data_IF_416873226893
#
_entry.id   IF_416873226893
#
_cell.length_a   1.000
_cell.length_b   1.000
_cell.length_c   1.000
_cell.angle_alpha   90.00
_cell.angle_beta   90.00
_cell.angle_gamma   90.00
#
_symmetry.space_group_name_H-M   'P 1'
#
loop_
_entity.id
_entity.type
_entity.pdbx_description
1 polymer ?
#
# COMPACT_ATOMS: atom_id res chain seq x y z
N UNK A 1 -6.81 -43.34 -14.90
CA UNK A 1 -5.45 -42.86 -14.91
C UNK A 1 -4.94 -42.18 -15.38
N UNK A 2 -4.35 -41.87 -17.02
CA UNK A 2 -3.83 -40.49 -17.88
C UNK A 2 -4.53 -39.81 -17.20
N UNK A 3 -5.95 -39.21 -17.54
CA UNK A 3 -6.40 -38.06 -16.99
C UNK A 3 -5.92 -37.73 -15.40
N UNK A 4 -6.24 -38.76 -14.58
CA UNK A 4 -6.44 -38.50 -13.18
C UNK A 4 -4.42 -38.10 -12.79
N UNK A 5 -3.52 -38.53 -13.88
CA UNK A 5 -2.33 -38.37 -13.59
C UNK A 5 -1.84 -36.49 -14.41
N UNK A 6 -2.60 -36.33 -15.52
CA UNK A 6 -2.47 -35.11 -15.89
C UNK A 6 -3.06 -34.37 -14.66
N UNK A 7 -3.69 -34.08 -14.19
CA UNK A 7 -4.64 -33.56 -13.67
C UNK A 7 -3.98 -33.17 -12.03
N UNK A 8 -3.10 -34.19 -11.44
CA UNK A 8 -2.53 -34.28 -9.86
C UNK A 8 -1.08 -33.58 -10.95
N UNK A 9 -0.74 -33.90 -11.84
CA UNK A 9 0.36 -32.81 -12.11
C UNK A 9 0.11 -31.38 -12.71
N UNK A 10 -0.98 -31.21 -13.03
CA UNK A 10 -1.52 -29.46 -12.52
C UNK A 10 -1.36 -29.07 -11.83
N UNK A 11 -1.95 -29.80 -10.67
CA UNK A 11 -2.12 -29.37 -9.22
C UNK A 11 -1.06 -29.44 -8.95
N UNK A 12 -0.04 -30.33 -8.58
CA UNK A 12 1.29 -30.00 -8.50
C UNK A 12 1.99 -28.79 -8.66
N UNK A 13 1.85 -28.38 -10.14
CA UNK A 13 2.14 -27.58 -10.60
C UNK A 13 1.86 -25.89 -10.36
N UNK A 14 0.62 -26.33 -10.07
CA UNK A 14 0.05 -25.08 -9.43
C UNK A 14 0.42 -24.76 -8.25
N UNK A 15 0.22 -25.82 -7.51
CA UNK A 15 0.58 -25.92 -5.84
C UNK A 15 1.91 -25.63 -5.65
N UNK A 16 3.07 -25.88 -7.00
CA UNK A 16 4.61 -25.36 -6.74
C UNK A 16 4.71 -24.31 -6.98
N UNK A 17 3.86 -23.45 -8.18
CA UNK A 17 3.84 -22.08 -8.42
C UNK A 17 3.26 -21.19 -7.03
N UNK A 18 1.95 -22.28 -6.52
CA UNK A 18 1.58 -21.24 -5.18
C UNK A 18 2.91 -21.26 -4.13
N UNK A 19 3.32 -22.00 -3.64
CA UNK A 19 4.68 -22.05 -2.84
C UNK A 19 6.08 -21.55 -3.49
N UNK A 20 6.13 -21.39 -4.67
CA UNK A 20 6.83 -20.40 -5.20
C UNK A 20 6.70 -18.95 -4.49
N UNK A 21 5.33 -18.65 -4.78
CA UNK A 21 4.16 -17.43 -4.80
C UNK A 21 4.63 -17.23 -3.04
N UNK A 22 4.49 -18.06 -2.17
CA UNK A 22 4.46 -17.91 -0.82
C UNK A 22 5.26 -16.79 -0.14
N UNK A 23 4.90 -15.57 -0.32
CA UNK A 23 5.46 -14.48 0.91
C UNK A 23 6.67 -14.28 0.00
N UNK A 24 6.72 -14.08 -1.55
CA UNK A 24 7.89 -13.48 -2.17
C UNK A 24 7.56 -11.85 -2.33
N UNK A 25 7.90 -11.02 -1.19
CA UNK A 25 6.98 -9.61 -1.70
C UNK A 25 7.19 -8.80 -3.47
N UNK A 26 8.55 -9.22 -4.18
CA UNK A 26 8.83 -9.01 -5.72
C UNK A 26 7.91 -9.64 -6.33
N UNK A 27 7.58 -10.64 -5.99
CA UNK A 27 7.01 -12.07 -7.11
C UNK A 27 5.17 -10.52 -6.92
N UNK A 28 5.23 -10.88 -5.87
CA UNK A 28 3.48 -10.33 -5.49
C UNK A 28 3.52 -9.18 -6.22
N UNK A 29 4.56 -7.89 -5.97
CA UNK A 29 4.58 -6.55 -6.37
C UNK A 29 4.58 -6.97 -8.36
N UNK A 30 5.35 -7.63 -8.59
CA UNK A 30 5.09 -7.41 -10.04
C UNK A 30 3.91 -8.26 -10.51
N UNK A 31 3.41 -8.57 -10.22
CA UNK A 31 1.77 -9.80 -10.01
C UNK A 31 0.95 -8.35 -10.13
N UNK A 32 0.68 -7.44 -9.23
CA UNK A 32 0.19 -6.53 -9.46
C UNK A 32 0.55 -5.23 -10.24
N UNK A 33 1.69 -5.59 -11.23
CA UNK A 33 2.18 -4.63 -11.77
C UNK A 33 2.92 -3.50 -11.31
N UNK A 34 3.56 -3.57 -9.96
CA UNK A 34 4.19 -2.61 -9.41
C UNK A 34 5.42 -2.08 -10.26
N UNK A 35 6.08 -2.93 -10.55
CA UNK A 35 7.22 -2.38 -11.06
C UNK A 35 7.11 -2.39 -13.10
N UNK A 36 5.99 -2.44 -13.71
CA UNK A 36 5.51 -2.14 -14.68
C UNK A 36 5.12 -0.29 -14.56
N UNK A 37 4.32 -0.40 -13.42
CA UNK A 37 4.09 1.12 -13.45
C UNK A 37 5.33 2.34 -13.20
N UNK A 38 6.45 1.78 -12.25
CA UNK A 38 7.29 2.06 -12.00
C UNK A 38 8.29 2.11 -13.38
N UNK A 39 8.58 1.27 -14.34
CA UNK A 39 9.18 1.84 -15.62
C UNK A 39 8.67 2.26 -16.71
N UNK A 40 7.34 2.55 -16.59
CA UNK A 40 6.17 3.68 -17.14
C UNK A 40 6.66 4.45 -16.42
N UNK A 41 6.56 5.20 -15.56
CA UNK A 41 6.74 6.30 -14.76
C UNK A 41 8.39 6.91 -15.41
N UNK A 42 9.35 6.11 -14.97
CA UNK A 42 10.38 6.11 -15.48
C UNK A 42 11.07 6.42 -16.96
N UNK A 43 10.35 6.09 -17.79
CA UNK A 43 10.22 6.45 -19.41
C UNK A 43 9.94 7.77 -19.50
N UNK A 44 8.69 8.04 -18.68
CA UNK A 44 7.90 9.23 -18.96
C UNK A 44 8.81 10.20 -18.57
N UNK A 45 9.57 10.59 -17.24
CA UNK A 45 10.28 10.62 -16.38
C UNK A 45 11.52 11.04 -17.58
N UNK A 46 12.29 10.61 -17.94
CA UNK A 46 13.48 9.91 -18.95
C UNK A 46 13.30 11.23 -19.94
N UNK A 47 11.90 11.09 -20.41
CA UNK A 47 11.53 11.62 -21.84
C UNK A 47 11.35 13.17 -21.52
N UNK A 48 10.68 13.45 -20.26
CA UNK A 48 10.38 14.62 -19.58
C UNK A 48 11.57 15.63 -19.81
N UNK A 49 12.72 14.91 -19.05
CA UNK A 49 14.05 15.86 -18.79
C UNK A 49 14.44 16.25 -20.00
N UNK A 50 14.46 14.95 -21.12
CA UNK A 50 15.18 15.02 -22.11
C UNK A 50 14.43 16.38 -23.02
N UNK A 51 13.86 16.22 -22.71
CA UNK A 51 12.44 17.26 -23.33
C UNK A 51 12.77 18.71 -22.39
N UNK A 52 13.15 18.87 -21.52
CA UNK A 52 13.43 19.84 -20.73
C UNK A 52 14.85 20.26 -20.80
N UNK A 53 15.90 19.49 -21.28
CA UNK A 53 17.18 20.05 -22.34
C UNK A 53 17.15 20.26 -23.19
N UNK A 54 16.30 19.65 -24.09
CA UNK A 54 16.08 20.56 -25.59
C UNK A 54 15.56 22.13 -25.22
N UNK A 55 14.78 21.97 -24.51
CA UNK A 55 14.15 23.44 -24.44
C UNK A 55 15.15 24.61 -23.66
N UNK A 56 15.91 24.25 -22.55
CA UNK A 56 17.13 24.70 -22.01
C UNK A 56 18.16 25.50 -23.03
N UNK A 57 18.26 24.48 -23.90
CA UNK A 57 19.41 24.52 -24.80
C UNK A 57 18.99 25.59 -25.97
N UNK A 58 17.53 25.69 -25.93
CA UNK A 58 17.24 26.78 -27.29
C UNK A 58 17.23 28.27 -26.80
N UNK A 59 16.96 28.26 -25.41
CA UNK A 59 17.24 29.60 -24.47
C UNK A 59 18.17 30.31 -24.50
N UNK A 60 18.11 31.83 -24.39
CA UNK A 60 19.19 32.38 -23.63
C UNK A 60 19.23 33.48 -23.09
N UNK A 61 20.42 34.01 -22.80
CA UNK A 61 20.22 35.74 -21.51
C UNK A 61 19.49 35.33 -20.40
N UNK A 62 18.43 36.35 -20.17
CA UNK A 62 17.89 36.11 -18.94
C UNK A 62 16.84 35.39 -18.83
N UNK A 63 15.53 34.91 -20.08
CA UNK A 63 15.16 33.91 -20.13
C UNK A 63 15.50 32.61 -19.62
N UNK A 64 16.75 32.31 -20.03
CA UNK A 64 17.07 30.97 -19.54
C UNK A 64 17.49 30.90 -17.97
N UNK A 65 18.17 32.07 -17.60
CA UNK A 65 18.09 32.33 -15.85
C UNK A 65 16.63 32.09 -15.32
N UNK A 66 15.66 33.21 -15.70
CA UNK A 66 14.29 32.72 -15.34
C UNK A 66 13.99 31.67 -15.18
N UNK A 67 13.70 30.72 -15.86
CA UNK A 67 13.58 29.26 -16.20
C UNK A 67 14.05 28.45 -15.63
N UNK A 68 15.68 28.59 -15.42
CA UNK A 68 16.67 28.12 -14.21
C UNK A 68 15.94 27.94 -13.04
N UNK A 69 15.67 29.17 -12.92
CA UNK A 69 15.36 29.80 -11.61
C UNK A 69 13.73 29.01 -11.25
N UNK A 70 13.02 29.02 -11.60
CA UNK A 70 11.61 28.29 -11.67
C UNK A 70 11.95 26.81 -11.60
N UNK A 71 12.61 25.87 -12.06
CA UNK A 71 12.58 25.00 -12.46
C UNK A 71 13.77 24.40 -10.94
N UNK A 72 14.39 25.12 -10.64
CA UNK A 72 15.49 24.76 -9.14
C UNK A 72 13.69 25.37 -7.84
N UNK A 73 13.10 26.03 -8.39
CA UNK A 73 11.98 26.44 -6.87
C UNK A 73 11.14 25.09 -7.35
N UNK A 74 10.92 24.52 -7.83
CA UNK A 74 10.03 23.31 -8.33
C UNK A 74 10.90 22.24 -7.22
N UNK A 75 12.16 22.08 -8.07
CA UNK A 75 13.42 21.15 -7.70
C UNK A 75 13.60 21.04 -5.93
N UNK A 76 13.24 22.00 -5.10
CA UNK A 76 13.80 22.06 -3.95
C UNK A 76 12.14 21.48 -3.21
N UNK A 77 11.22 21.62 -3.10
CA UNK A 77 9.85 20.91 -3.12
C UNK A 77 10.04 19.61 -2.80
N UNK A 78 10.74 18.71 -3.70
CA UNK A 78 10.86 17.25 -4.05
C UNK A 78 12.09 17.11 -3.27
N UNK A 79 13.29 17.61 -2.84
CA UNK A 79 13.91 17.64 -2.14
C UNK A 79 13.34 16.71 -0.47
N UNK A 80 13.72 15.37 -0.17
CA UNK A 80 13.46 14.86 1.17
C UNK A 80 13.77 16.13 1.95
N UNK A 81 12.79 16.74 3.02
CA UNK A 81 13.05 17.13 3.90
C UNK A 81 13.60 16.16 4.82
N UNK A 82 15.06 16.09 5.37
CA UNK A 82 15.14 15.26 6.58
C UNK A 82 14.22 15.54 7.49
N UNK A 83 13.18 14.48 8.24
CA UNK A 83 12.09 14.72 8.83
C UNK A 83 12.27 14.75 9.99
N UNK A 84 12.21 16.29 9.84
CA UNK A 84 12.26 16.84 11.52
C UNK A 84 10.75 16.74 12.13
N UNK A 85 11.51 16.18 13.29
CA UNK A 85 10.40 15.30 13.97
C UNK A 85 9.04 16.05 14.05
N UNK A 86 8.51 17.53 13.45
CA UNK A 86 7.59 18.43 13.82
C UNK A 86 7.22 18.67 13.03
N UNK A 87 6.90 18.62 11.77
CA UNK A 87 5.35 18.71 10.84
C UNK A 87 4.28 17.57 10.84
N UNK A 88 3.79 16.31 10.98
CA UNK A 88 2.38 16.15 10.91
C UNK A 88 1.82 15.62 12.47
N UNK A 89 1.46 16.90 13.00
CA UNK A 89 0.52 16.30 14.30
C UNK A 89 0.17 14.96 13.80
N UNK A 90 0.30 13.77 14.60
CA UNK A 90 -0.43 12.45 14.58
C UNK A 90 -1.62 13.29 15.25
N UNK A 91 -2.69 14.00 14.54
CA UNK A 91 -4.04 13.47 14.75
C UNK A 91 -4.49 12.27 14.36
N UNK A 92 -4.81 11.57 15.53
CA UNK A 92 -5.55 10.18 15.49
C UNK A 92 -5.92 9.60 13.85
N UNK A 93 -5.03 9.63 13.05
CA UNK A 93 -5.53 9.01 12.04
C UNK A 93 -5.96 7.46 12.66
N UNK A 94 -7.16 7.08 13.30
CA UNK A 94 -7.04 5.89 13.43
C UNK A 94 -8.70 5.38 12.60
N UNK A 95 -9.14 6.33 11.79
CA UNK A 95 -10.48 5.88 10.90
C UNK A 95 -10.21 6.27 9.52
N UNK A 96 -10.28 4.96 8.83
CA UNK A 96 -9.88 4.26 7.62
C UNK A 96 -10.75 5.57 6.25
N UNK A 97 -11.61 5.83 6.85
CA UNK A 97 -12.48 6.92 5.80
C UNK A 97 -11.45 8.41 5.80
N UNK A 98 -10.90 8.55 6.55
CA UNK A 98 -9.64 10.07 6.89
C UNK A 98 -8.67 9.90 5.79
N UNK A 99 -7.86 8.70 5.70
CA UNK A 99 -7.40 8.62 4.22
C UNK A 99 -7.73 8.75 3.11
N UNK A 100 -8.78 7.98 2.42
CA UNK A 100 -9.74 8.34 1.48
C UNK A 100 -10.12 9.32 1.15
N UNK A 101 -10.54 10.01 1.91
CA UNK A 101 -11.26 11.36 2.47
C UNK A 101 -10.10 12.38 1.75
N UNK A 102 -8.89 12.39 2.69
CA UNK A 102 -7.48 13.28 2.40
C UNK A 102 -7.23 12.94 0.62
N UNK A 103 -6.84 11.46 0.47
CA UNK A 103 -6.39 11.39 -0.61
C UNK A 103 -6.79 11.74 -2.02
N UNK A 104 -8.82 12.11 -2.22
CA UNK A 104 -9.85 12.45 -3.03
C UNK A 104 -9.47 14.33 -2.92
N UNK A 105 -9.26 14.55 -1.75
CA UNK A 105 -8.93 15.85 -1.49
C UNK A 105 -7.78 16.57 -2.48
N UNK A 106 -6.42 16.27 -2.04
CA UNK A 106 -5.41 15.92 -2.87
C UNK A 106 -5.77 15.41 -4.05
N UNK A 107 -6.00 14.51 -4.73
CA UNK A 107 -6.37 14.37 -5.95
C UNK A 107 -7.44 15.46 -6.53
N UNK A 108 -8.15 16.28 -6.15
CA UNK A 108 -8.85 17.26 -6.42
C UNK A 108 -8.30 18.38 -6.24
N UNK A 109 -7.32 18.64 -5.39
CA UNK A 109 -6.55 20.10 -5.66
C UNK A 109 -5.88 20.29 -6.47
N UNK A 110 -5.20 19.02 -6.97
CA UNK A 110 -4.41 18.44 -8.23
C UNK A 110 -5.12 19.34 -9.58
N UNK A 111 -6.41 19.44 -9.48
CA UNK A 111 -7.25 19.55 -10.81
C UNK A 111 -6.57 17.98 -11.55
N UNK A 112 -6.59 17.28 -11.20
CA UNK A 112 -6.27 16.04 -12.17
C UNK A 112 -7.60 15.62 -11.73
N UNK A 113 -8.17 14.46 -13.46
CA UNK A 113 -9.45 13.52 -13.45
C UNK A 113 -9.35 12.48 -12.68
N UNK A 114 -7.86 12.12 -11.71
CA UNK A 114 -7.79 10.98 -10.91
C UNK A 114 -8.70 10.49 -9.93
N UNK A 115 -9.25 9.36 -9.26
CA UNK A 115 -10.02 8.98 -8.57
C UNK A 115 -8.91 7.59 -7.84
N UNK A 116 -8.64 7.75 -6.88
CA UNK A 116 -8.12 6.34 -6.20
C UNK A 116 -8.56 5.08 -5.89
N UNK A 117 -9.66 4.98 -6.48
CA UNK A 117 -10.13 3.91 -6.48
C UNK A 117 -9.56 2.63 -5.92
N UNK A 118 -8.48 1.92 -7.19
CA UNK A 118 -8.11 0.93 -7.07
C UNK A 118 -7.13 0.67 -5.42
N UNK A 119 -6.42 1.65 -5.55
CA UNK A 119 -5.74 2.02 -3.96
C UNK A 119 -6.98 1.68 -2.82
N UNK A 120 -7.77 2.23 -3.02
CA UNK A 120 -8.79 2.56 -2.27
C UNK A 120 -9.69 0.81 -1.54
N UNK A 121 -9.76 0.20 -2.97
CA UNK A 121 -9.92 -1.56 -2.80
C UNK A 121 -9.15 -1.85 -2.03
N UNK A 122 -7.98 -1.85 -2.38
CA UNK A 122 -6.47 -2.75 -2.21
C UNK A 122 -6.52 -2.23 -0.69
N UNK A 123 -6.43 -1.32 -0.24
CA UNK A 123 -6.44 -0.46 1.31
C UNK A 123 -7.28 -1.22 2.12
N UNK A 124 -8.94 -0.99 1.74
CA UNK A 124 -10.04 -1.41 2.45
C UNK A 124 -9.66 -3.10 2.75
N UNK A 125 -9.50 -3.60 1.37
CA UNK A 125 -9.48 -5.26 1.61
C UNK A 125 -8.16 -5.55 2.82
N UNK A 126 -7.34 -4.86 3.01
CA UNK A 126 -6.41 -4.84 3.94
C UNK A 126 -6.60 -4.73 5.06
N UNK A 127 -7.27 -3.58 5.16
CA UNK A 127 -8.16 -3.28 6.53
C UNK A 127 -9.13 -4.29 7.32
N UNK A 128 -10.43 -4.56 6.24
CA UNK A 128 -11.03 -5.90 6.33
C UNK A 128 -10.11 -7.43 7.13
N UNK A 129 -8.76 -7.43 6.20
CA UNK A 129 -7.83 -8.40 7.15
C UNK A 129 -7.50 -8.64 8.37
N UNK A 130 -6.90 -7.54 8.52
CA UNK A 130 -6.55 -6.80 9.85
C UNK A 130 -7.98 -6.91 11.31
N UNK A 131 -9.10 -6.40 11.07
CA UNK A 131 -10.48 -6.49 11.77
C UNK A 131 -10.92 -7.90 11.72
N UNK A 132 -10.73 -9.14 10.72
CA UNK A 132 -10.97 -10.60 11.22
C UNK A 132 -9.81 -11.06 11.43
N UNK A 133 -8.97 -10.78 11.80
CA UNK A 133 -7.59 -11.50 12.39
C UNK A 133 -7.52 -10.96 13.91
N UNK A 134 -7.91 -9.89 14.18
CA UNK A 134 -8.13 -9.32 15.78
C UNK A 134 -9.17 -10.49 16.10
N UNK A 135 -10.36 -10.21 15.67
CA UNK A 135 -11.77 -11.14 16.28
C UNK A 135 -11.50 -12.67 16.14
N UNK A 136 -10.27 -12.84 15.40
CA UNK A 136 -9.89 -14.34 15.46
C UNK A 136 -9.23 -14.98 16.60
N UNK A 137 -8.54 -14.22 17.48
CA UNK A 137 -7.90 -14.00 18.85
C UNK A 137 -8.78 -14.74 19.82
N UNK A 138 -8.15 -15.61 20.47
CA UNK A 138 -8.62 -16.17 21.77
C UNK A 138 -8.81 -14.88 22.61
N UNK A 139 -9.86 -14.21 23.33
CA UNK A 139 -10.40 -13.79 24.15
C UNK A 139 -10.11 -14.67 25.27
N UNK A 140 -9.33 -14.81 26.11
CA UNK A 140 -9.39 -15.54 27.42
C UNK A 140 -11.20 -14.67 28.37
N UNK A 141 -11.95 -16.16 27.86
CA UNK A 141 -13.09 -16.18 28.85
C UNK A 141 -12.44 -17.06 30.34
N UNK A 142 -12.28 -15.42 31.11
CA UNK A 142 -12.17 -15.56 32.39
C UNK A 142 -13.44 -15.99 32.86
N UNK A 143 -13.97 -17.30 32.39
CA UNK A 143 -15.30 -17.98 33.65
C UNK A 143 -14.93 -17.68 34.92
N UNK A 144 -16.12 -16.96 34.98
CA UNK A 144 -16.40 -16.39 36.88
C UNK A 144 -17.04 -18.36 37.42
N UNK A 145 -15.96 -18.76 37.61
CA UNK A 145 -16.07 -19.81 38.90
C UNK A 145 -16.57 -18.89 40.29
N UNK A 146 -17.73 -18.81 40.79
CA UNK A 146 -17.47 -18.92 41.70
C UNK A 146 -19.04 -19.84 42.09
N UNK A 147 -18.56 -21.32 43.50
CA UNK A 147 -18.91 -22.41 43.33
C UNK A 147 -20.77 -22.45 44.34
N UNK A 148 -21.09 -23.56 43.45
CA UNK A 148 -22.01 -23.69 44.41
C UNK A 148 -21.84 -24.95 44.95
N UNK A 149 -21.81 -25.77 46.30
CA UNK A 149 -21.78 -27.30 46.60
C UNK A 149 -23.41 -27.67 46.91
N UNK A 150 -22.82 -29.12 46.13
CA UNK A 150 -23.93 -30.08 46.61
C UNK A 150 -25.15 -30.57 47.34
N UNK A 151 -26.31 -31.37 46.57
CA UNK A 151 -26.47 -32.69 46.05
C UNK A 151 -27.85 -33.47 46.46
N UNK A 152 -28.10 -34.59 46.43
CA UNK A 152 -28.83 -35.40 45.48
C UNK A 152 -29.97 -35.82 44.77
N UNK A 153 -30.19 -36.22 43.58
CA UNK A 153 -32.23 -36.84 43.96
C UNK A 153 -32.10 -37.04 42.41
N UNK A 154 -32.11 -38.82 42.91
CA UNK A 154 -32.97 -39.62 41.69
C UNK A 154 -33.19 -39.91 40.29
N UNK A 155 -32.97 -40.57 39.53
CA UNK A 155 -32.94 -41.58 37.94
C UNK A 155 -34.42 -41.33 37.27
N UNK A 156 -33.99 -41.78 36.20
CA UNK A 156 -34.25 -42.92 35.69
C UNK A 156 -34.11 -42.62 33.69
N UNK A 157 -33.86 -43.55 33.34
CA UNK A 157 -34.21 -44.18 32.01
C UNK A 157 -33.88 -43.56 30.42
N UNK A 158 -32.85 -44.43 30.12
CA UNK A 158 -32.61 -44.91 28.55
C UNK A 158 -33.60 -44.29 27.12
N UNK A 159 -32.85 -43.76 26.20
CA UNK A 159 -33.10 -44.69 24.53
C UNK A 159 -31.79 -44.19 23.86
N UNK A 160 -31.62 -45.00 23.13
CA UNK A 160 -30.56 -45.09 21.74
C UNK A 160 -31.51 -44.77 20.32
N UNK A 161 -30.82 -43.59 19.62
CA UNK A 161 -30.90 -43.99 18.14
C UNK A 161 -29.75 -43.15 17.77
N UNK A 162 -28.93 -43.83 17.16
CA UNK A 162 -27.41 -43.42 16.17
C UNK A 162 -28.37 -42.31 14.93
N UNK A 163 -27.36 -40.89 14.63
CA UNK A 163 -27.03 -40.91 13.92
C UNK A 163 -25.34 -39.73 13.61
N UNK A 164 -24.32 -40.16 13.12
CA UNK A 164 -22.83 -38.97 13.42
C UNK A 164 -23.54 -37.74 11.61
N UNK A 165 -23.55 -36.68 12.76
CA UNK A 165 -23.00 -35.41 12.20
C UNK A 165 -21.46 -34.85 12.56
N UNK A 166 -20.41 -35.12 12.14
CA UNK A 166 -19.02 -34.47 12.05
C UNK A 166 -19.57 -32.80 12.61
N UNK A 167 -19.71 -32.35 13.74
CA UNK A 167 -19.46 -30.65 13.79
C UNK A 167 -18.15 -30.66 14.68
N UNK A 168 -17.13 -31.12 14.12
CA UNK A 168 -16.10 -30.28 14.10
C UNK A 168 -16.29 -28.60 13.73
N UNK A 169 -16.59 -27.82 14.94
CA UNK A 169 -16.53 -26.72 15.00
C UNK A 169 -14.87 -26.09 14.96
N UNK A 170 -13.89 -26.33 13.95
CA UNK A 170 -13.02 -25.90 14.10
C UNK A 170 -12.63 -24.33 13.82
N UNK A 171 -12.52 -23.86 15.38
CA UNK A 171 -12.19 -21.92 15.53
C UNK A 171 -10.81 -22.21 14.69
N UNK A 172 -11.61 -21.37 13.44
CA UNK A 172 -10.27 -21.24 12.65
C UNK A 172 -9.84 -20.28 12.98
N UNK A 173 -8.56 -19.75 14.43
CA UNK A 173 -7.78 -18.64 14.23
C UNK A 173 -6.95 -19.18 13.34
N UNK A 174 -6.38 -17.66 12.43
CA UNK A 174 -5.62 -17.97 11.45
C UNK A 174 -4.37 -17.93 11.99
N UNK A 175 -3.47 -19.01 11.05
CA UNK A 175 -1.97 -19.43 11.67
C UNK A 175 -0.75 -18.09 11.56
N UNK A 176 0.24 -18.06 12.21
CA UNK A 176 1.12 -16.75 12.25
C UNK A 176 1.44 -17.08 10.78
N UNK A 177 1.52 -18.36 9.96
CA UNK A 177 2.10 -18.89 8.24
C UNK A 177 1.24 -17.30 7.53
N UNK A 178 0.04 -17.77 7.97
CA UNK A 178 -1.28 -17.07 7.50
C UNK A 178 -1.04 -15.89 7.02
N UNK A 179 -1.06 -15.54 8.51
CA UNK A 179 -1.36 -13.87 8.89
C UNK A 179 0.05 -13.47 8.09
N UNK A 180 1.41 -13.97 7.90
CA UNK A 180 2.68 -13.12 7.19
C UNK A 180 2.17 -13.02 5.98
N UNK A 181 1.65 -14.02 4.63
CA UNK A 181 1.62 -14.58 3.99
C UNK A 181 0.52 -13.56 3.30
N UNK A 182 -0.45 -13.08 4.18
CA UNK A 182 -1.49 -11.66 4.13
C UNK A 182 -0.89 -10.41 4.18
N UNK A 183 -0.36 -10.57 5.30
CA UNK A 183 0.82 -9.16 5.31
C UNK A 183 1.55 -8.66 4.38
N UNK A 184 2.20 -9.58 3.62
CA UNK A 184 3.28 -9.11 2.72
C UNK A 184 2.14 -9.26 1.26
N UNK A 185 1.11 -10.08 0.97
CA UNK A 185 0.47 -9.63 0.16
C UNK A 185 0.02 -8.06 -0.09
N UNK A 186 -0.42 -7.74 1.01
CA UNK A 186 -1.25 -6.79 1.07
C UNK A 186 -0.24 -5.37 1.33
N UNK A 187 0.88 -5.63 1.39
CA UNK A 187 1.91 -4.51 1.61
C UNK A 187 2.19 -4.51 0.06
N UNK A 188 2.61 -5.28 -1.19
CA UNK A 188 2.73 -5.25 -2.32
C UNK A 188 1.45 -4.34 -3.54
N UNK A 189 0.03 -4.95 -2.74
CA UNK A 189 -1.02 -4.70 -3.44
C UNK A 189 -0.77 -3.29 -3.42
N UNK A 190 -0.84 -2.69 -2.29
CA UNK A 190 -1.01 -1.35 -2.03
C UNK A 190 -0.05 -0.72 -2.64
N UNK A 191 1.22 -0.51 -2.31
CA UNK A 191 2.05 -0.26 -2.78
C UNK A 191 2.41 0.14 -4.50
N UNK A 192 2.04 -1.08 -4.81
CA UNK A 192 1.45 -1.31 -6.46
C UNK A 192 0.43 0.00 -7.29
N UNK A 193 -0.80 -0.18 -5.95
CA UNK A 193 -1.70 0.90 -6.48
C UNK A 193 -1.30 2.08 -6.05
N UNK A 194 -0.70 2.46 -5.04
CA UNK A 194 0.11 3.96 -4.67
C UNK A 194 0.87 3.99 -6.15
N UNK A 195 1.97 3.45 -6.54
CA UNK A 195 2.64 3.53 -7.80
C UNK A 195 1.99 3.69 -8.89
N UNK A 196 1.07 2.78 -9.04
CA UNK A 196 0.33 3.49 -9.97
C UNK A 196 -1.01 4.82 -10.05
N UNK A 197 -1.02 4.83 -8.98
CA UNK A 197 -1.74 6.31 -8.35
C UNK A 197 -0.59 7.44 -9.15
N UNK A 198 0.28 7.45 -8.76
CA UNK A 198 1.27 8.21 -9.14
C UNK A 198 1.58 8.24 -10.76
N UNK A 199 1.99 7.19 -11.05
CA UNK A 199 1.99 7.16 -12.83
C UNK A 199 0.43 7.63 -13.40
N UNK A 200 -0.30 7.00 -13.26
CA UNK A 200 -1.59 8.05 -13.70
C UNK A 200 -1.97 9.46 -13.54
N UNK A 201 -1.40 10.09 -12.53
CA UNK A 201 -1.22 11.95 -12.19
C UNK A 201 -0.19 12.02 -12.79
N UNK A 202 1.07 11.61 -13.19
CA UNK A 202 2.05 11.91 -14.07
C UNK A 202 1.47 12.23 -15.58
N UNK A 203 0.72 10.91 -16.26
CA UNK A 203 0.42 10.80 -17.03
C UNK A 203 -1.04 12.57 -17.49
N UNK A 204 -1.68 12.61 -16.13
CA UNK A 204 -2.88 13.76 -16.27
C UNK A 204 -1.93 15.20 -16.53
N UNK A 205 -0.81 14.92 -15.72
CA UNK A 205 -0.01 16.37 -15.45
C UNK A 205 0.48 16.71 -16.98
N UNK A 206 0.54 15.80 -17.73
CA UNK A 206 1.21 15.82 -18.97
C UNK A 206 0.31 16.52 -20.44
N UNK A 207 -1.07 15.50 -20.07
CA UNK A 207 -1.68 15.36 -20.86
C UNK A 207 -3.01 16.16 -20.65
N UNK A 208 -3.41 16.47 -19.68
CA UNK A 208 -4.40 16.87 -18.84
C UNK A 208 -4.81 18.56 -19.99
N UNK A 209 -6.06 18.71 -19.54
CA UNK A 209 -6.49 20.03 -20.10
C UNK A 209 -6.60 21.17 -18.83
N UNK A 210 -6.09 22.14 -18.57
CA UNK A 210 -6.22 23.58 -17.94
C UNK A 210 -5.60 23.07 -16.49
N UNK A 211 -4.41 24.08 -16.39
CA UNK A 211 -3.42 23.83 -15.40
C UNK A 211 -3.87 25.04 -14.38
N UNK A 212 -4.54 24.76 -13.97
CA UNK A 212 -5.27 26.34 -12.44
C UNK A 212 -4.08 26.42 -11.78
N UNK A 213 -3.17 25.90 -10.74
CA UNK A 213 -2.30 26.39 -10.08
C UNK A 213 -0.94 26.70 -10.79
N UNK A 214 0.31 26.63 -9.69
CA UNK A 214 1.07 26.77 -10.03
C UNK A 214 2.04 25.58 -10.05
N UNK A 215 3.17 25.35 -10.57
CA UNK A 215 3.84 24.08 -10.66
C UNK A 215 4.58 23.89 -8.78
N UNK A 216 4.80 25.03 -8.24
CA UNK A 216 4.93 24.69 -6.85
C UNK A 216 3.99 24.26 -5.86
N UNK A 217 2.64 25.15 -6.38
CA UNK A 217 1.13 24.61 -5.64
C UNK A 217 1.57 23.16 -6.02
N UNK A 218 1.00 22.48 -6.96
CA UNK A 218 0.95 20.98 -7.30
C UNK A 218 2.43 19.95 -6.85
N UNK A 219 3.29 20.89 -6.72
CA UNK A 219 4.76 20.15 -6.11
C UNK A 219 4.47 19.77 -4.69
N UNK A 220 3.91 20.47 -4.47
CA UNK A 220 3.75 20.35 -2.37
C UNK A 220 2.05 19.29 -2.36
N UNK A 221 1.30 19.76 -3.42
CA UNK A 221 -0.09 18.73 -3.09
C UNK A 221 0.47 17.55 -3.70
N UNK A 222 1.25 17.09 -4.20
CA UNK A 222 2.68 15.57 -4.82
C UNK A 222 3.14 15.11 -3.56
N UNK A 223 4.17 15.89 -2.86
CA UNK A 223 4.19 15.86 -1.74
C UNK A 223 3.81 14.99 -0.98
N UNK A 224 2.59 15.85 -0.11
CA UNK A 224 1.44 15.48 0.38
C UNK A 224 1.24 13.93 0.43
N UNK A 225 0.59 13.99 -1.03
CA UNK A 225 -0.40 13.00 -1.30
C UNK A 225 0.69 11.89 -1.24
N UNK A 226 2.05 11.63 -1.38
CA UNK A 226 3.12 11.05 -1.68
C UNK A 226 3.41 10.56 -0.23
N UNK A 227 3.20 11.74 1.03
CA UNK A 227 3.41 11.42 2.20
C UNK A 227 2.36 10.61 2.95
N UNK A 228 1.26 10.84 2.76
CA UNK A 228 -0.02 9.96 2.50
C UNK A 228 -0.33 8.73 2.63
N UNK A 229 0.45 8.24 1.20
CA UNK A 229 0.51 6.76 0.79
C UNK A 229 2.01 6.57 1.44
N UNK A 230 2.51 6.37 2.32
CA UNK A 230 3.66 5.81 2.75
C UNK A 230 3.45 6.13 4.38
N UNK A 231 2.61 7.09 4.60
CA UNK A 231 1.96 7.10 6.27
C UNK A 231 1.14 5.47 6.00
N UNK A 232 -0.07 5.90 5.31
CA UNK A 232 -1.11 4.54 5.26
C UNK A 232 -0.07 2.85 4.96
N UNK A 233 0.79 3.37 4.10
CA UNK A 233 1.67 1.88 3.87
C UNK A 233 2.54 1.89 5.19
N UNK A 234 3.04 2.22 6.16
CA UNK A 234 3.42 2.43 7.27
C UNK A 234 2.63 2.03 8.51
N UNK A 235 1.54 2.18 8.51
CA UNK A 235 0.70 2.26 9.42
C UNK A 235 0.18 0.59 9.02
N UNK A 236 -0.17 0.51 8.18
CA UNK A 236 -0.44 -0.92 7.50
C UNK A 236 0.59 -2.40 8.50
N UNK A 237 1.64 -1.59 7.90
CA UNK A 237 3.12 -2.68 8.52
C UNK A 237 2.98 -2.77 9.79
N UNK A 238 2.94 -1.77 10.50
CA UNK A 238 2.75 -1.54 11.81
C UNK A 238 1.78 -2.58 12.47
N UNK A 239 0.09 -2.45 11.96
CA UNK A 239 -1.15 -3.42 12.46
C UNK A 239 -0.45 -4.78 11.99
N UNK A 240 0.36 -5.08 10.63
CA UNK A 240 0.63 -6.38 10.65
C UNK A 240 1.84 -6.93 11.27
N UNK A 241 2.69 -6.45 11.69
CA UNK A 241 3.28 -6.75 12.35
C UNK A 241 2.59 -7.13 14.00
N UNK A 242 2.08 -6.25 14.32
CA UNK A 242 1.09 -6.16 15.56
C UNK A 242 0.01 -7.38 15.70
N UNK A 243 -0.10 -7.51 14.70
CA UNK A 243 -1.15 -8.85 14.53
C UNK A 243 -0.17 -10.27 14.38
N UNK A 244 0.89 -10.37 13.88
CA UNK A 244 1.63 -11.20 13.74
C UNK A 244 2.26 -11.86 15.14
N UNK A 245 2.25 -10.82 16.01
CA UNK A 245 2.71 -10.69 17.42
C UNK A 245 1.77 -11.35 18.12
N UNK A 246 0.61 -10.99 17.96
CA UNK A 246 -0.42 -11.51 18.93
C UNK A 246 -0.64 -12.85 18.89
N UNK A 247 -1.04 -12.92 17.66
CA UNK A 247 -0.93 -14.40 17.08
C UNK A 247 0.20 -15.49 17.27
N UNK A 248 1.33 -14.89 17.15
CA UNK A 248 2.71 -15.46 17.65
C UNK A 248 2.86 -15.69 18.78
N UNK A 249 2.42 -15.31 20.19
CA UNK A 249 2.54 -14.88 21.47
C UNK A 249 2.37 -16.16 22.25
N UNK A 250 2.62 -17.63 22.18
CA UNK A 250 3.05 -18.83 22.39
C UNK A 250 4.28 -19.44 21.20
N UNK A 251 4.76 -18.62 20.37
CA UNK A 251 6.15 -18.70 19.91
C UNK A 251 7.14 -18.15 20.30
N UNK A 252 8.51 -19.04 20.28
CA UNK A 252 9.59 -18.83 20.72
C UNK A 252 10.05 -17.56 19.76
N UNK A 253 10.50 -16.45 20.36
CA UNK A 253 10.98 -15.18 20.09
C UNK A 253 12.03 -15.33 18.52
N UNK A 254 12.86 -16.56 18.60
CA UNK A 254 14.25 -16.68 17.71
C UNK A 254 13.05 -17.18 16.46
N UNK A 255 12.23 -17.63 16.07
CA UNK A 255 10.99 -18.03 15.25
C UNK A 255 10.29 -16.87 14.50
N UNK A 256 9.78 -16.16 15.87
CA UNK A 256 8.72 -15.26 15.61
C UNK A 256 9.46 -13.80 15.12
N UNK A 257 10.51 -13.35 15.36
CA UNK A 257 11.03 -12.07 15.54
C UNK A 257 11.52 -11.94 14.02
N UNK A 258 11.97 -13.02 13.34
CA UNK A 258 12.36 -12.78 11.30
C UNK A 258 11.63 -12.64 10.86
N UNK A 259 10.17 -13.07 11.20
CA UNK A 259 8.79 -12.86 10.54
C UNK A 259 8.06 -11.65 10.71
N UNK A 260 8.25 -10.71 11.85
CA UNK A 260 7.89 -9.84 12.39
C UNK A 260 9.03 -8.98 11.34
N UNK A 261 9.96 -8.88 11.69
CA UNK A 261 10.95 -8.00 10.92
C UNK A 261 11.19 -7.86 9.43
N UNK A 262 10.41 -9.44 8.52
CA UNK A 262 10.22 -9.42 7.22
C UNK A 262 9.01 -8.22 6.84
N UNK A 263 8.25 -8.10 7.59
CA UNK A 263 6.58 -7.31 7.42
C UNK A 263 7.39 -5.85 7.90
N UNK A 264 8.22 -5.37 8.81
CA UNK A 264 8.51 -4.82 8.49
C UNK A 264 9.51 -3.93 7.88
N UNK A 265 10.47 -4.77 7.62
CA UNK A 265 11.40 -4.41 5.64
C UNK A 265 10.55 -4.13 5.07
N UNK A 266 9.63 -5.25 4.43
CA UNK A 266 8.61 -5.16 3.27
C UNK A 266 7.72 -3.74 3.00
N UNK A 267 7.58 -3.30 4.83
CA UNK A 267 7.03 -1.87 4.69
C UNK A 267 8.02 -1.28 4.81
N UNK A 268 8.77 -1.08 4.79
CA UNK A 268 10.00 0.19 4.83
C UNK A 268 10.33 0.38 3.26
N UNK A 269 10.63 -1.14 2.60
CA UNK A 269 11.33 -1.42 0.98
C UNK A 269 9.29 -0.58 0.39
N UNK A 270 8.42 -0.87 0.76
CA UNK A 270 7.33 -0.21 0.16
C UNK A 270 7.31 1.43 0.15
N UNK A 271 7.62 1.89 0.99
CA UNK A 271 7.64 3.43 1.15
C UNK A 271 8.80 3.86 0.54
N UNK A 272 10.28 3.50 0.16
CA UNK A 272 11.10 3.71 -0.66
C UNK A 272 10.42 3.67 -1.86
N UNK A 273 9.80 2.42 -2.67
CA UNK A 273 8.95 2.51 -3.76
C UNK A 273 8.22 3.85 -3.77
N UNK A 274 7.28 3.92 -3.38
CA UNK A 274 6.66 4.77 -3.38
C UNK A 274 7.62 6.29 -3.62
N UNK A 275 8.49 6.76 -2.34
CA UNK A 275 9.48 7.86 -2.88
C UNK A 275 10.12 7.53 -3.87
N UNK A 276 10.69 6.72 -4.48
CA UNK A 276 11.03 6.97 -5.79
C UNK A 276 10.48 6.91 -6.98
N UNK A 277 9.33 6.44 -6.98
CA UNK A 277 8.08 6.92 -8.16
C UNK A 277 7.82 8.64 -7.71
N UNK A 278 8.04 9.01 -6.88
CA UNK A 278 7.47 10.51 -6.59
C UNK A 278 8.34 11.39 -6.86
N UNK A 279 9.89 10.94 -7.00
CA UNK A 279 11.08 11.50 -7.38
C UNK A 279 10.92 11.64 -9.08
N UNK A 280 10.58 10.37 -9.46
CA UNK A 280 10.21 10.53 -11.04
C UNK A 280 9.26 11.56 -11.92
N UNK A 281 8.13 12.12 -10.89
CA UNK A 281 7.27 12.86 -11.08
C UNK A 281 8.02 14.18 -11.60
N UNK A 282 9.29 14.61 -11.20
CA UNK A 282 9.53 16.04 -10.86
C UNK A 282 9.82 16.49 -12.50
N UNK A 283 10.87 15.88 -13.28
CA UNK A 283 10.93 15.95 -14.68
C UNK A 283 9.73 16.36 -15.47
N UNK A 284 8.82 15.69 -15.07
CA UNK A 284 7.03 15.48 -15.03
C UNK A 284 6.31 16.80 -15.16
N UNK A 285 6.63 17.51 -13.82
CA UNK A 285 5.95 18.38 -13.51
C UNK A 285 6.73 19.94 -14.03
N UNK A 286 8.01 19.63 -14.17
CA UNK A 286 8.68 20.91 -14.64
C UNK A 286 8.88 20.80 -16.19
N UNK A 287 8.52 19.83 -17.59
CA UNK A 287 7.84 20.45 -18.60
C UNK A 287 6.76 20.48 -18.55
N UNK A 288 5.53 20.66 -18.21
CA UNK A 288 4.51 21.05 -17.90
C UNK A 288 4.38 22.62 -17.59
N UNK A 289 5.44 22.69 -16.40
CA UNK A 289 5.40 24.13 -16.41
C UNK A 289 5.92 24.97 -17.37
N UNK A 290 7.38 24.59 -18.02
CA UNK A 290 7.69 25.01 -19.43
C UNK A 290 6.44 25.28 -20.23
N UNK A 291 6.28 24.09 -20.80
CA UNK A 291 4.93 24.33 -21.91
C UNK A 291 3.96 25.24 -21.47
N UNK A 292 3.18 25.23 -20.19
CA UNK A 292 2.05 26.17 -19.95
C UNK A 292 2.79 27.69 -19.87
N UNK A 293 3.71 27.90 -19.29
CA UNK A 293 4.65 29.11 -18.94
C UNK A 293 4.70 29.95 -20.75
N UNK A 294 5.56 29.19 -21.55
CA UNK A 294 4.91 28.66 -23.52
C UNK A 294 4.02 29.52 -24.14
N UNK A 295 2.87 28.99 -23.65
CA UNK A 295 2.03 29.01 -24.02
C UNK A 295 1.32 30.38 -23.58
N UNK A 296 1.52 30.77 -22.67
CA UNK A 296 0.63 32.36 -22.10
C UNK A 296 1.41 33.12 -22.36
N UNK A 297 2.78 32.88 -22.91
CA UNK A 297 4.06 34.11 -23.77
C UNK A 297 3.39 34.48 -25.54
N UNK A 298 2.25 33.54 -25.82
CA UNK A 298 1.74 33.76 -27.37
C UNK A 298 0.45 34.34 -27.29
N UNK A 299 0.26 34.60 -26.28
CA UNK A 299 -1.77 35.48 -26.28
C UNK A 299 -1.38 36.74 -26.21
#
# INVERSE_FOLDING_TARGET
LLREAKEKEKQRRAQQVTVERTAHYGLLFDEFQGLSHLEALEILSNESEAQIQSHLATLGGEQLETVKNDLIAIKEIFVPKELDDEVVQAQKADTGEEFVSMLTELLFELHVAATPDKLNKARKKAHEWLEEASLSTPVDIEEELNEKPEEPGEEKTQKDDKIESDKTEVDKSKTVEEIYMLSIESLAEVTARCIEQLHKVAELILHGQEVEKTAQDQAKVLTNLTSAMCNEVSSLSKKFSDSVTAAGSNMKAEVLNPIINSVLLEGSNSTTYIQDAFQLLLPVLQISHIQTSGSKAQE
#
